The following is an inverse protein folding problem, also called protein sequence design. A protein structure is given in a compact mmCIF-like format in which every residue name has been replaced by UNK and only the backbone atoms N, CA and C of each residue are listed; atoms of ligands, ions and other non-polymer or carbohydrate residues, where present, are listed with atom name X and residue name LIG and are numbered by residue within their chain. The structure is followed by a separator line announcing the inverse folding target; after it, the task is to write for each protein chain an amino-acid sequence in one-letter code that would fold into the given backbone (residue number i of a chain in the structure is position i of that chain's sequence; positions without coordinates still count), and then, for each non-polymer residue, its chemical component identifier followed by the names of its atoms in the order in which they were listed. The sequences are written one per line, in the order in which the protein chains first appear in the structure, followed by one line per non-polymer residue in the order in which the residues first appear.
data_IF_731870809046
#
_entry.id   IF_731870809046
#
_cell.length_a   1.000
_cell.length_b   1.000
_cell.length_c   1.000
_cell.angle_alpha   90.00
_cell.angle_beta   90.00
_cell.angle_gamma   90.00
#
_symmetry.space_group_name_H-M   'P 1'
#
loop_
_entity.id
_entity.type
_entity.pdbx_description
1 polymer ?
#
# COMPACT_ATOMS: atom_id res chain seq x y z
N UNK A 1 -10.74 17.77 0.07
CA UNK A 1 -9.39 17.22 1.19
C UNK A 1 -8.44 17.80 0.44
N UNK A 2 -7.60 17.89 -0.67
CA UNK A 2 -6.23 18.47 -0.68
C UNK A 2 -6.17 19.71 -0.66
N UNK A 3 -6.89 20.64 -1.14
CA UNK A 3 -7.81 22.11 -0.88
C UNK A 3 -7.09 22.74 0.94
N UNK A 4 -7.93 21.74 1.73
CA UNK A 4 -8.38 21.69 3.38
C UNK A 4 -6.53 21.27 4.19
N UNK A 5 -6.05 20.64 3.30
CA UNK A 5 -5.05 19.80 4.12
C UNK A 5 -3.98 20.91 3.89
N UNK A 6 -3.71 21.95 2.32
CA UNK A 6 -3.06 22.85 2.34
C UNK A 6 -3.44 24.15 3.11
N UNK A 7 -4.46 24.09 3.16
CA UNK A 7 -4.93 25.06 4.39
C UNK A 7 -4.30 25.43 5.99
N UNK A 8 -4.37 23.80 6.08
CA UNK A 8 -4.23 23.59 7.46
C UNK A 8 -2.39 23.33 7.27
N UNK A 9 -2.06 23.40 6.76
CA UNK A 9 -0.33 22.93 6.69
C UNK A 9 0.93 23.89 7.34
N UNK A 10 1.10 23.02 8.37
CA UNK A 10 2.15 24.06 8.85
C UNK A 10 3.69 23.06 8.43
N UNK A 11 4.17 24.14 7.77
CA UNK A 11 5.85 23.83 7.18
C UNK A 11 6.84 23.16 8.07
N UNK A 12 6.79 24.11 9.67
CA UNK A 12 7.83 23.76 10.14
C UNK A 12 7.44 22.34 11.13
N UNK A 13 6.51 21.60 10.59
CA UNK A 13 5.97 20.26 11.73
C UNK A 13 6.27 18.96 10.47
N UNK A 14 6.35 17.85 10.98
CA UNK A 14 6.39 16.68 10.35
C UNK A 14 5.11 16.52 9.81
N UNK A 15 5.03 16.22 8.43
CA UNK A 15 3.25 16.09 7.76
C UNK A 15 2.79 15.06 8.48
N UNK A 16 3.28 13.96 9.20
CA UNK A 16 2.79 12.77 9.64
C UNK A 16 2.10 13.25 10.83
N UNK A 17 2.26 14.09 12.04
CA UNK A 17 1.87 14.83 13.08
C UNK A 17 0.82 15.64 12.50
N UNK A 18 0.36 15.96 11.68
CA UNK A 18 -0.62 16.89 11.11
C UNK A 18 -2.10 16.49 10.44
N UNK A 19 -2.00 15.16 10.61
CA UNK A 19 -3.12 14.44 10.16
C UNK A 19 -3.44 14.79 8.35
N UNK A 20 -2.56 14.39 7.71
CA UNK A 20 -2.33 14.92 6.41
C UNK A 20 -1.94 13.74 5.64
N UNK A 21 -3.03 13.38 4.16
CA UNK A 21 -2.89 11.77 3.63
C UNK A 21 -2.34 12.36 2.00
N UNK A 22 -3.26 13.87 1.99
CA UNK A 22 -3.18 13.77 0.93
C UNK A 22 -1.77 14.15 0.09
N UNK A 23 -1.12 15.30 0.96
CA UNK A 23 0.47 15.93 0.34
C UNK A 23 1.65 14.84 0.90
N UNK A 24 1.54 14.15 1.57
CA UNK A 24 2.07 12.53 1.53
C UNK A 24 2.13 12.54 0.17
N UNK A 25 1.52 12.23 -0.64
CA UNK A 25 1.53 11.75 -1.73
C UNK A 25 1.85 12.61 -3.06
N UNK A 26 1.83 13.42 -3.03
CA UNK A 26 2.30 14.53 -3.67
C UNK A 26 3.86 14.39 -3.52
N UNK A 27 4.11 14.63 -2.36
CA UNK A 27 5.61 14.74 -1.62
C UNK A 27 6.68 13.20 -2.28
N UNK A 28 5.82 11.95 -2.16
CA UNK A 28 6.40 11.27 -3.24
C UNK A 28 6.91 11.35 -4.30
N UNK A 29 5.71 11.97 -5.11
CA UNK A 29 5.95 12.43 -6.24
C UNK A 29 7.55 13.22 -6.87
N UNK A 30 8.00 13.28 -5.32
CA UNK A 30 8.63 14.66 -5.73
C UNK A 30 7.96 15.92 -5.73
N UNK A 31 7.14 16.34 -5.98
CA UNK A 31 6.61 17.84 -5.66
C UNK A 31 6.52 18.60 -4.45
N UNK A 32 7.42 19.61 -4.22
CA UNK A 32 7.18 20.60 -3.09
C UNK A 32 8.54 20.25 -2.12
N UNK A 33 9.25 19.19 -2.41
CA UNK A 33 9.83 18.75 -1.54
C UNK A 33 11.63 19.00 -1.88
N UNK A 34 12.66 18.88 -0.54
CA UNK A 34 13.58 19.36 -1.14
C UNK A 34 14.66 17.69 -0.16
N UNK A 35 15.83 17.62 -0.20
CA UNK A 35 16.73 16.23 -0.25
C UNK A 35 16.34 16.75 1.88
N UNK A 36 16.02 15.54 2.36
CA UNK A 36 15.74 15.19 4.20
C UNK A 36 13.90 15.36 4.20
N UNK A 37 13.46 15.16 3.23
CA UNK A 37 11.91 15.50 3.06
C UNK A 37 11.31 16.51 3.75
N UNK A 38 11.46 17.85 3.87
CA UNK A 38 11.54 19.40 4.15
C UNK A 38 10.76 20.11 2.95
N UNK A 39 9.47 20.32 3.22
CA UNK A 39 8.80 20.98 2.63
C UNK A 39 9.41 22.57 1.79
N UNK A 40 9.74 23.12 0.26
CA UNK A 40 10.62 24.07 0.09
C UNK A 40 9.32 24.66 -0.60
N UNK A 41 8.29 24.41 -1.69
CA UNK A 41 7.30 25.39 -2.24
C UNK A 41 5.66 24.41 -1.81
N UNK A 42 4.68 25.10 -1.14
CA UNK A 42 3.35 24.82 -1.17
C UNK A 42 2.55 25.05 -2.54
N UNK A 43 3.11 25.41 -3.94
CA UNK A 43 2.50 25.96 -4.35
C UNK A 43 1.90 25.06 -5.53
N UNK A 44 2.82 23.92 -5.89
CA UNK A 44 2.20 22.56 -6.56
C UNK A 44 1.31 21.72 -5.54
N UNK A 45 1.12 21.65 -4.88
CA UNK A 45 -0.17 21.26 -3.98
C UNK A 45 -1.21 21.96 -3.88
N UNK A 46 -1.15 23.38 -3.75
CA UNK A 46 -2.55 23.88 -4.44
C UNK A 46 -2.93 23.82 -5.73
N UNK A 47 -2.11 23.78 -6.58
CA UNK A 47 -2.63 23.44 -8.28
C UNK A 47 -2.96 22.44 -8.34
N UNK A 48 -2.56 21.03 -7.68
CA UNK A 48 -3.58 19.94 -8.12
C UNK A 48 -4.42 20.22 -7.05
N UNK A 49 -5.05 20.43 -5.91
CA UNK A 49 -6.20 20.74 -5.78
C UNK A 49 -6.76 21.66 -6.41
N UNK A 50 -6.65 22.65 -6.78
CA UNK A 50 -7.42 23.64 -7.83
C UNK A 50 -8.08 22.82 -8.98
N UNK A 51 -7.02 22.39 -9.62
CA UNK A 51 -7.09 21.32 -10.82
C UNK A 51 -8.16 20.21 -10.69
N UNK A 52 -7.79 19.64 -9.67
CA UNK A 52 -8.70 18.39 -9.51
C UNK A 52 -10.10 18.64 -9.26
N UNK A 53 -10.53 20.01 -8.38
CA UNK A 53 -11.66 20.79 -8.20
C UNK A 53 -12.52 21.43 -9.14
N UNK A 54 -11.84 21.87 -9.98
CA UNK A 54 -12.40 22.54 -11.35
C UNK A 54 -12.49 21.15 -12.14
N UNK A 55 -11.77 19.83 -12.51
CA UNK A 55 -12.29 18.90 -13.18
C UNK A 55 -13.72 18.14 -12.55
N UNK A 56 -13.67 18.18 -11.10
CA UNK A 56 -14.69 17.45 -11.00
C UNK A 56 -16.31 18.29 -11.18
N UNK A 57 -15.93 19.53 -11.14
CA UNK A 57 -17.57 20.09 -11.97
C UNK A 57 -17.76 19.90 -13.11
N UNK A 58 -16.96 19.66 -14.40
CA UNK A 58 -16.54 18.90 -16.02
C UNK A 58 -17.34 17.70 -15.65
N UNK A 59 -17.02 16.70 -15.02
CA UNK A 59 -17.33 15.31 -14.58
C UNK A 59 -18.87 15.09 -13.86
N UNK A 60 -19.43 16.26 -12.92
CA UNK A 60 -20.40 16.25 -12.13
C UNK A 60 -21.44 16.73 -12.88
N UNK A 61 -21.03 18.20 -14.53
CA UNK A 61 -22.10 18.48 -14.97
C UNK A 61 -22.53 17.35 -16.16
N UNK A 62 -21.10 16.67 -16.54
CA UNK A 62 -21.48 15.40 -17.33
C UNK A 62 -22.42 14.13 -17.16
N UNK A 63 -22.22 14.02 -15.54
CA UNK A 63 -22.50 13.07 -14.92
C UNK A 63 -24.35 13.15 -14.97
N UNK A 64 -24.53 14.59 -14.45
CA UNK A 64 -26.12 14.93 -14.01
C UNK A 64 -26.72 15.10 -15.60
N UNK A 65 -25.59 15.38 -16.55
CA UNK A 65 -26.70 15.20 -17.92
C UNK A 65 -27.19 13.93 -18.30
N UNK A 66 -26.30 13.19 -18.61
CA UNK A 66 -26.32 11.79 -18.73
C UNK A 66 -27.00 10.69 -17.58
N UNK A 67 -27.90 11.59 -16.61
CA UNK A 67 -28.72 11.05 -15.70
C UNK A 67 -30.42 11.14 -15.81
N UNK A 68 -30.11 12.43 -16.16
CA UNK A 68 -31.28 13.26 -16.12
C UNK A 68 -31.72 14.08 -17.55
N UNK A 69 -31.08 14.01 -18.87
CA UNK A 69 -31.08 14.42 -19.99
C UNK A 69 -31.28 13.84 -20.84
N UNK A 70 -29.84 12.66 -20.79
CA UNK A 70 -29.82 12.18 -21.60
C UNK A 70 -30.38 11.13 -22.18
N UNK A 71 -30.10 10.26 -23.53
CA UNK A 71 -31.45 8.87 -23.42
C UNK A 71 -30.53 7.94 -23.23
N UNK A 72 -31.53 7.54 -22.41
CA UNK A 72 -31.68 6.16 -21.17
C UNK A 72 -31.21 4.89 -21.56
N UNK A 73 -31.21 4.29 -22.94
CA UNK A 73 -30.86 3.51 -23.86
C UNK A 73 -29.51 4.35 -24.87
N UNK A 74 -28.71 3.37 -25.17
CA UNK A 74 -27.93 3.84 -26.30
C UNK A 74 -27.68 3.26 -27.06
N UNK A 75 -28.10 1.96 -27.33
CA UNK A 75 -28.05 1.02 -28.39
C UNK A 75 -28.47 0.86 -29.83
N UNK A 76 -29.61 2.13 -29.59
CA UNK A 76 -30.36 2.93 -31.11
C UNK A 76 -29.27 3.71 -31.43
N UNK A 77 -29.39 4.62 -30.73
CA UNK A 77 -29.13 6.37 -31.20
C UNK A 77 -27.17 6.32 -31.03
N UNK A 78 -26.37 5.37 -30.51
CA UNK A 78 -25.11 5.07 -30.52
C UNK A 78 -24.58 3.98 -30.47
N UNK A 79 -24.36 2.84 -31.40
CA UNK A 79 -23.81 1.68 -31.60
C UNK A 79 -22.57 1.52 -31.06
N UNK A 80 -22.18 2.57 -31.20
CA UNK A 80 -20.54 2.73 -30.41
C UNK A 80 -20.66 2.25 -28.81
N UNK A 81 -21.49 3.12 -28.23
CA UNK A 81 -21.35 3.82 -26.92
C UNK A 81 -22.65 2.56 -26.08
N UNK A 82 -23.49 1.78 -26.73
CA UNK A 82 -24.46 0.84 -26.49
C UNK A 82 -23.98 -0.55 -26.11
N UNK A 83 -24.48 -0.97 -25.30
CA UNK A 83 -24.13 -2.47 -25.13
C UNK A 83 -25.15 -3.54 -24.02
N UNK A 84 -24.79 -4.30 -24.40
CA UNK A 84 -25.72 -5.74 -23.78
C UNK A 84 -25.32 -6.31 -22.95
N UNK A 85 -25.17 -6.11 -21.68
CA UNK A 85 -24.57 -7.43 -20.79
C UNK A 85 -24.03 -9.17 -20.92
N UNK A 86 -24.54 -9.49 -22.39
CA UNK A 86 -24.54 -11.10 -22.52
C UNK A 86 -23.32 -11.10 -23.69
N UNK A 87 -23.02 -9.88 -24.53
CA UNK A 87 -22.13 -9.33 -25.95
C UNK A 87 -20.91 -9.75 -24.58
N UNK A 88 -20.15 -10.64 -24.86
CA UNK A 88 -18.46 -11.09 -24.78
C UNK A 88 -17.94 -10.29 -25.27
N UNK A 89 -17.68 -9.58 -26.77
CA UNK A 89 -16.94 -9.16 -27.26
C UNK A 89 -17.27 -7.99 -26.68
N UNK A 90 -18.36 -7.71 -26.66
CA UNK A 90 -18.16 -5.32 -26.80
C UNK A 90 -17.80 -5.58 -25.00
N UNK A 91 -18.05 -6.44 -24.29
CA UNK A 91 -17.48 -6.54 -22.61
C UNK A 91 -16.08 -6.42 -22.77
N UNK A 92 -15.15 -7.16 -23.29
CA UNK A 92 -14.05 -7.68 -23.75
C UNK A 92 -13.44 -5.97 -24.55
N UNK A 93 -14.00 -5.77 -25.36
CA UNK A 93 -13.76 -3.93 -26.26
C UNK A 93 -13.45 -3.06 -25.01
N UNK A 94 -14.40 -3.13 -24.26
CA UNK A 94 -14.87 -2.16 -22.95
C UNK A 94 -13.28 -2.05 -22.05
N UNK A 95 -13.42 -3.26 -21.55
CA UNK A 95 -12.36 -3.85 -21.16
C UNK A 95 -11.26 -3.19 -21.27
N UNK A 96 -10.69 -3.49 -22.87
CA UNK A 96 -9.64 -2.79 -23.07
C UNK A 96 -9.20 -1.83 -23.26
N UNK A 97 -10.28 -0.98 -23.84
CA UNK A 97 -10.42 0.94 -23.75
C UNK A 97 -9.58 1.29 -22.55
N UNK A 98 -10.15 0.52 -21.29
CA UNK A 98 -10.08 0.76 -19.95
C UNK A 98 -8.53 0.58 -19.76
N UNK A 99 -7.82 -0.47 -19.95
CA UNK A 99 -6.46 -1.29 -19.75
C UNK A 99 -5.49 -0.44 -20.27
N UNK A 100 -5.59 -0.10 -21.62
CA UNK A 100 -5.00 1.14 -22.57
C UNK A 100 -4.82 2.45 -21.97
N UNK A 101 -5.84 3.14 -21.34
CA UNK A 101 -5.88 3.91 -20.43
C UNK A 101 -5.29 4.17 -19.11
N UNK A 102 -5.56 2.98 -18.68
CA UNK A 102 -4.44 2.60 -17.51
C UNK A 102 -2.85 2.70 -17.68
N UNK A 103 -2.41 1.81 -19.12
CA UNK A 103 -1.35 2.25 -19.32
C UNK A 103 -0.65 4.15 -19.62
N UNK A 104 -1.33 4.55 -20.35
CA UNK A 104 -0.77 6.02 -20.38
C UNK A 104 -0.66 6.57 -18.99
N UNK A 105 -1.55 6.44 -18.07
CA UNK A 105 -1.07 6.77 -16.81
C UNK A 105 -0.20 6.31 -15.83
N UNK A 106 -0.05 4.89 -15.99
CA UNK A 106 1.58 4.31 -15.84
C UNK A 106 2.98 5.16 -15.95
N UNK A 107 3.02 5.52 -17.71
CA UNK A 107 3.87 6.02 -18.49
C UNK A 107 3.57 7.38 -17.88
N UNK A 108 3.74 8.14 -17.05
CA UNK A 108 3.72 9.48 -16.44
C UNK A 108 4.32 9.54 -15.33
N UNK A 109 4.18 8.66 -14.74
CA UNK A 109 5.17 8.54 -13.29
C UNK A 109 7.17 7.96 -13.06
N UNK A 110 7.79 9.14 -13.33
CA UNK A 110 8.79 8.85 -13.49
C UNK A 110 9.19 10.07 -12.67
N UNK A 111 8.98 10.06 -11.52
CA UNK A 111 9.99 10.89 -10.43
C UNK A 111 9.87 9.98 -9.16
N UNK A 112 11.00 9.86 -8.80
CA UNK A 112 11.35 9.15 -7.74
C UNK A 112 11.80 9.29 -6.33
N UNK A 113 11.55 9.16 -5.22
CA UNK A 113 11.85 9.41 -3.66
C UNK A 113 12.98 8.75 -3.09
N UNK A 114 14.32 9.28 -3.35
CA UNK A 114 15.19 8.78 -2.51
C UNK A 114 15.18 10.21 -1.66
N UNK A 115 16.28 10.12 -0.10
CA UNK A 115 16.51 10.97 0.44
C UNK A 115 17.01 12.41 -0.36
N UNK A 116 16.61 12.75 -1.58
CA UNK A 116 16.40 13.53 -2.38
C UNK A 116 16.09 13.55 -3.38
N UNK A 117 15.18 14.16 -4.16
CA UNK A 117 14.82 14.01 -5.18
C UNK A 117 15.42 13.72 -6.61
N UNK A 118 15.75 12.43 -6.96
CA UNK A 118 16.71 12.10 -8.37
C UNK A 118 15.86 11.56 -9.05
N UNK A 119 16.20 11.77 -9.97
CA UNK A 119 15.85 11.57 -11.59
C UNK A 119 16.56 9.95 -11.93
N UNK A 120 15.72 8.72 -11.89
CA UNK A 120 15.97 7.55 -12.15
C UNK A 120 16.82 7.29 -13.92
N UNK A 121 17.19 6.70 -14.28
CA UNK A 121 18.28 6.66 -15.50
C UNK A 121 18.26 5.46 -15.76
N UNK A 122 18.44 4.14 -14.48
CA UNK A 122 18.68 3.00 -14.80
C UNK A 122 17.69 2.36 -14.51
N UNK A 123 16.03 1.77 -14.90
CA UNK A 123 15.35 1.02 -14.21
C UNK A 123 15.53 -0.55 -14.38
N UNK A 124 15.16 -1.15 -13.46
CA UNK A 124 15.39 -2.74 -13.64
C UNK A 124 14.13 -3.33 -14.27
N UNK A 125 14.86 -4.19 -15.48
CA UNK A 125 14.10 -4.46 -16.56
C UNK A 125 14.12 -5.90 -16.85
N UNK A 126 14.65 -6.43 -15.90
CA UNK A 126 15.55 -7.87 -15.79
C UNK A 126 14.01 -8.48 -15.08
N UNK A 127 13.34 -9.42 -16.57
CA UNK A 127 12.28 -10.27 -15.80
C UNK A 127 12.32 -10.90 -14.40
N UNK A 128 13.40 -12.02 -14.61
CA UNK A 128 13.99 -12.41 -13.17
C UNK A 128 13.60 -11.74 -11.94
N UNK A 129 14.52 -10.38 -11.82
CA UNK A 129 13.99 -9.67 -10.22
C UNK A 129 12.62 -9.64 -10.66
N UNK A 130 12.29 -8.76 -11.72
CA UNK A 130 10.38 -7.89 -11.37
C UNK A 130 9.45 -9.29 -11.04
N UNK A 131 9.64 -10.52 -12.40
CA UNK A 131 8.64 -11.97 -11.44
C UNK A 131 8.68 -12.40 -10.35
N UNK A 132 10.21 -12.33 -10.04
CA UNK A 132 10.80 -12.76 -8.84
C UNK A 132 10.01 -12.05 -7.48
N UNK A 133 9.83 -10.80 -7.80
CA UNK A 133 8.67 -10.62 -6.48
C UNK A 133 7.51 -11.00 -6.52
N UNK A 134 6.89 -11.60 -7.23
CA UNK A 134 5.31 -12.00 -7.80
C UNK A 134 5.55 -13.33 -7.07
N UNK A 135 6.73 -14.17 -6.80
CA UNK A 135 6.68 -15.51 -6.48
C UNK A 135 7.58 -15.78 -4.93
N UNK A 136 7.94 -14.54 -4.50
CA UNK A 136 8.19 -14.47 -3.39
C UNK A 136 7.15 -14.53 -2.09
N UNK A 137 7.72 -15.91 -0.97
CA UNK A 137 6.89 -15.92 0.04
C UNK A 137 6.02 -14.49 0.97
N UNK A 138 4.49 -14.60 0.90
CA UNK A 138 4.11 -13.71 1.61
C UNK A 138 4.50 -13.62 3.33
N UNK A 139 5.27 -14.38 3.97
CA UNK A 139 6.14 -14.52 5.00
C UNK A 139 6.94 -13.61 5.70
N UNK A 140 7.16 -13.93 6.80
CA UNK A 140 8.00 -12.83 7.47
C UNK A 140 9.32 -13.55 6.81
N UNK A 141 10.29 -12.21 6.57
CA UNK A 141 11.55 -12.54 5.95
C UNK A 141 11.76 -12.43 4.29
N UNK A 142 10.38 -12.47 3.61
CA UNK A 142 10.19 -12.18 2.01
C UNK A 142 9.39 -11.48 1.81
N UNK A 143 8.35 -11.09 1.97
CA UNK A 143 7.26 -9.92 2.16
C UNK A 143 6.78 -9.80 0.91
N UNK A 144 6.72 -10.58 -0.07
CA UNK A 144 5.94 -10.54 -1.56
C UNK A 144 6.58 -9.39 -2.32
N UNK A 145 5.58 -8.95 -2.98
CA UNK A 145 5.51 -7.68 -3.33
C UNK A 145 6.23 -6.31 -2.96
N UNK A 146 6.13 -6.41 -1.35
CA UNK A 146 5.49 -5.12 -0.20
C UNK A 146 7.21 -5.26 0.58
N UNK A 147 7.75 -6.14 -0.16
CA UNK A 147 9.81 -6.28 0.05
C UNK A 147 10.01 -5.32 -1.50
N UNK A 148 9.76 -4.82 -1.71
CA UNK A 148 10.74 -3.79 -2.50
C UNK A 148 10.84 -2.68 -2.17
N UNK A 149 12.40 -2.51 -2.48
CA UNK A 149 13.25 -1.47 -1.04
C UNK A 149 13.73 -0.24 -2.11
N UNK A 150 13.85 -0.47 -3.56
CA UNK A 150 14.51 0.43 -4.26
C UNK A 150 13.64 1.00 -5.40
N UNK A 151 13.84 1.87 -6.25
CA UNK A 151 12.89 2.86 -7.00
C UNK A 151 13.03 2.34 -8.30
N UNK A 152 14.10 1.93 -8.67
CA UNK A 152 14.40 0.95 -9.98
C UNK A 152 14.02 -0.06 -10.80
N UNK A 153 13.55 -0.90 -9.43
CA UNK A 153 12.62 -2.10 -9.49
C UNK A 153 10.87 -1.21 -9.35
N UNK A 154 10.92 -0.87 -8.90
CA UNK A 154 9.71 0.34 -9.09
C UNK A 154 9.06 0.40 -10.33
N UNK A 155 9.99 1.31 -10.67
CA UNK A 155 9.43 2.04 -12.37
C UNK A 155 9.75 0.80 -13.21
N UNK A 156 10.30 -0.06 -13.09
CA UNK A 156 10.90 -1.28 -13.67
C UNK A 156 9.58 -2.35 -14.09
N UNK A 157 8.87 -2.46 -12.51
CA UNK A 157 7.72 -3.22 -12.58
C UNK A 157 6.72 -2.57 -13.52
N UNK A 158 6.46 -1.06 -13.58
CA UNK A 158 5.37 -0.34 -13.77
C UNK A 158 5.98 -0.29 -15.33
N UNK A 159 7.37 -0.31 -15.85
CA UNK A 159 7.64 -0.80 -17.55
C UNK A 159 6.75 -1.51 -17.77
N UNK A 160 7.22 -2.68 -17.11
CA UNK A 160 6.46 -4.49 -17.58
C UNK A 160 4.94 -4.49 -17.37
N UNK A 161 3.98 -3.77 -15.97
CA UNK A 161 2.69 -3.74 -15.56
C UNK A 161 2.11 -3.12 -17.17
N UNK A 162 2.63 -2.01 -17.36
CA UNK A 162 2.40 -1.05 -18.64
C UNK A 162 2.26 -1.40 -19.98
N UNK A 163 3.98 -2.36 -19.89
CA UNK A 163 3.53 -3.33 -21.25
C UNK A 163 2.82 -4.51 -21.30
N UNK A 164 2.22 -5.16 -19.77
CA UNK A 164 1.24 -6.30 -20.22
C UNK A 164 -0.21 -5.60 -20.59
N UNK A 165 -0.02 -4.79 -19.72
CA UNK A 165 -2.03 -3.98 -20.21
C UNK A 165 -2.04 -3.89 -21.36
N UNK A 166 -0.92 -3.00 -22.42
CA UNK A 166 -1.24 -2.92 -23.85
C UNK A 166 -1.24 -4.12 -24.48
N UNK A 167 -0.31 -5.38 -23.93
CA UNK A 167 0.02 -6.65 -24.84
C UNK A 167 -1.50 -7.38 -24.48
N UNK A 168 -1.69 -6.95 -23.36
CA UNK A 168 -3.60 -7.59 -22.96
C UNK A 168 -4.51 -6.97 -23.51
N UNK A 169 -4.74 -5.46 -23.68
CA UNK A 169 -5.23 -4.98 -24.39
C UNK A 169 -5.71 -5.17 -25.61
N UNK A 170 -4.53 -5.37 -26.73
CA UNK A 170 -4.48 -6.16 -27.82
C UNK A 170 -5.16 -6.95 -27.93
N UNK A 171 -4.47 -7.95 -27.25
CA UNK A 171 -5.05 -9.34 -27.22
C UNK A 171 -6.89 -9.60 -26.81
N UNK A 172 -7.03 -8.69 -26.10
CA UNK A 172 -8.48 -8.86 -26.03
C UNK A 172 -9.52 -8.50 -27.10
N UNK A 173 -8.93 -7.37 -27.69
CA UNK A 173 -8.90 -6.74 -28.90
C UNK A 173 -9.36 -8.18 -29.55
N UNK A 174 -8.61 -8.37 -29.84
CA UNK A 174 -8.35 -9.49 -30.59
C UNK A 174 -9.03 -11.01 -31.07
N UNK A 175 -9.13 -11.09 -29.79
CA UNK A 175 -9.19 -12.74 -29.25
C UNK A 175 -10.50 -12.79 -28.47
N UNK A 176 -11.56 -13.58 -28.11
CA UNK A 176 -12.91 -13.99 -26.98
C UNK A 176 -12.44 -14.67 -25.88
N UNK A 177 -13.42 -14.60 -24.81
CA UNK A 177 -12.68 -15.36 -23.79
C UNK A 177 -12.82 -16.99 -23.98
N UNK A 178 -12.13 -17.35 -23.88
CA UNK A 178 -11.81 -19.02 -23.49
C UNK A 178 -12.55 -19.44 -22.74
N UNK A 179 -13.14 -21.13 -23.25
CA UNK A 179 -14.11 -21.67 -22.09
C UNK A 179 -13.39 -21.83 -20.58
N UNK A 180 -11.99 -21.99 -20.50
CA UNK A 180 -11.70 -22.06 -19.03
C UNK A 180 -11.47 -21.19 -18.31
N UNK A 181 -11.12 -19.61 -18.85
CA UNK A 181 -10.64 -18.66 -17.89
C UNK A 181 -11.44 -17.80 -17.30
N UNK A 182 -12.42 -18.66 -16.39
CA UNK A 182 -13.65 -18.12 -15.87
C UNK A 182 -13.18 -18.19 -13.98
N UNK A 183 -12.23 -18.56 -13.32
CA UNK A 183 -11.69 -18.05 -12.09
C UNK A 183 -10.91 -18.40 -11.31
N UNK A 184 -10.66 -17.04 -10.04
CA UNK A 184 -9.71 -17.28 -9.26
C UNK A 184 -8.72 -16.52 -8.85
N UNK A 185 -8.39 -14.86 -7.67
CA UNK A 185 -7.63 -15.38 -6.70
C UNK A 185 -7.08 -14.12 -5.66
N UNK A 186 -7.28 -14.02 -4.61
CA UNK A 186 -5.85 -12.84 -3.41
C UNK A 186 -5.31 -13.43 -2.07
N UNK A 187 -4.83 -12.25 -1.88
CA UNK A 187 -4.26 -12.81 -0.43
C UNK A 187 -3.73 -11.47 0.09
N UNK A 188 -3.03 -11.31 1.69
CA UNK A 188 -2.55 -10.20 2.41
C UNK A 188 -1.35 -10.62 3.84
N UNK A 189 -1.50 -9.73 5.05
CA UNK A 189 0.05 -9.16 5.52
C UNK A 189 0.58 -8.61 6.64
N UNK A 190 1.68 -7.81 6.79
CA UNK A 190 2.21 -6.32 7.45
C UNK A 190 2.46 -6.43 9.03
N UNK A 191 2.81 -5.70 9.85
CA UNK A 191 3.49 -5.18 11.11
C UNK A 191 5.32 -4.93 11.45
N UNK A 192 6.67 -5.28 11.03
CA UNK A 192 7.80 -4.86 11.78
C UNK A 192 8.65 -3.63 11.69
N UNK A 193 8.11 -2.42 10.93
CA UNK A 193 8.69 -1.14 11.26
C UNK A 193 9.42 -0.42 12.45
N UNK A 194 8.18 -0.37 13.30
CA UNK A 194 8.14 0.54 14.78
C UNK A 194 8.91 -0.06 15.34
N UNK A 195 8.68 -1.55 15.72
CA UNK A 195 9.24 -1.86 17.45
C UNK A 195 11.16 -1.81 17.10
N UNK A 196 11.72 -1.83 15.79
CA UNK A 196 12.85 -1.65 15.76
C UNK A 196 13.65 -0.46 15.88
N UNK A 197 12.87 0.50 16.11
CA UNK A 197 13.16 2.02 15.98
C UNK A 197 13.07 2.50 17.51
N UNK A 198 12.26 0.76 18.72
CA UNK A 198 12.36 1.23 19.85
C UNK A 198 13.48 0.84 20.67
N UNK A 199 13.61 -0.29 19.67
CA UNK A 199 15.03 -1.30 20.60
C UNK A 199 16.81 -0.62 20.40
N UNK A 200 16.67 -0.32 19.04
CA UNK A 200 17.80 0.96 18.50
C UNK A 200 18.02 1.82 19.35
N UNK A 201 16.75 2.88 20.07
CA UNK A 201 17.18 4.08 20.97
C UNK A 201 17.25 3.88 22.21
N UNK A 202 17.13 2.73 22.89
CA UNK A 202 17.27 2.03 23.72
C UNK A 202 19.11 1.57 24.33
N UNK A 203 19.78 1.20 22.94
CA UNK A 203 20.89 0.30 22.89
C UNK A 203 22.35 1.71 22.72
N UNK A 204 21.42 2.66 21.47
CA UNK A 204 22.73 3.96 21.60
C UNK A 204 22.71 4.47 23.16
N UNK A 205 21.60 4.76 23.68
CA UNK A 205 21.27 5.69 25.24
C UNK A 205 22.17 4.74 26.24
N UNK A 206 22.10 3.39 26.00
CA UNK A 206 23.14 2.68 27.05
C UNK A 206 24.55 2.39 27.13
N UNK A 207 24.70 1.99 25.52
CA UNK A 207 25.88 1.91 25.17
C UNK A 207 26.79 3.55 25.82
N UNK A 208 26.16 4.66 25.53
CA UNK A 208 26.74 5.96 25.87
C UNK A 208 27.27 6.14 27.08
N UNK A 209 25.52 5.50 27.68
CA UNK A 209 26.01 5.50 29.77
C UNK A 209 27.14 4.36 30.25
N UNK A 210 27.75 3.60 28.99
CA UNK A 210 29.04 3.10 29.49
C UNK A 210 28.28 1.45 29.62
N UNK A 211 26.94 0.86 29.03
CA UNK A 211 27.11 -0.38 29.10
C UNK A 211 27.62 -1.39 27.43
N UNK A 212 27.73 -2.56 27.94
CA UNK A 212 28.27 -3.20 27.05
C UNK A 212 27.51 -4.00 27.03
N UNK A 213 26.69 -3.25 25.55
CA UNK A 213 25.25 -3.83 24.55
C UNK A 213 25.51 -5.52 24.08
N UNK A 214 26.80 -5.86 23.59
CA UNK A 214 27.31 -7.05 23.02
C UNK A 214 27.08 -8.15 24.26
N UNK A 215 27.14 -7.88 25.26
CA UNK A 215 27.22 -9.27 26.77
C UNK A 215 26.26 -8.58 27.55
N UNK A 216 25.11 -7.48 27.64
CA UNK A 216 24.28 -7.44 28.54
C UNK A 216 23.20 -8.20 28.43
N UNK A 217 23.12 -9.54 29.35
CA UNK A 217 22.04 -10.23 29.24
C UNK A 217 21.29 -9.77 30.09
N UNK A 218 19.50 -10.17 29.61
CA UNK A 218 18.43 -10.56 30.29
C UNK A 218 18.06 -11.16 31.45
N UNK A 219 17.27 -10.92 32.27
CA UNK A 219 16.87 -12.21 33.20
C UNK A 219 16.44 -13.40 32.73
N UNK A 220 15.90 -13.57 31.55
CA UNK A 220 15.91 -14.78 30.50
C UNK A 220 16.77 -15.25 29.98
N UNK A 221 18.39 -15.15 30.14
CA UNK A 221 19.05 -15.50 29.74
C UNK A 221 19.54 -15.21 28.22
N UNK A 222 19.07 -14.71 27.44
CA UNK A 222 19.00 -13.68 26.08
C UNK A 222 20.05 -12.09 26.40
N UNK A 223 19.93 -12.14 25.31
CA UNK A 223 21.06 -10.61 25.27
C UNK A 223 19.10 -9.83 25.02
N UNK A 224 20.20 -8.52 25.86
CA UNK A 224 19.25 -7.02 26.59
C UNK A 224 19.13 -6.70 25.61
N UNK A 225 20.29 -6.01 24.12
CA UNK A 225 19.86 -5.43 22.79
C UNK A 225 20.10 -6.20 22.22
N UNK A 226 21.17 -7.13 21.75
CA UNK A 226 21.36 -8.15 20.63
C UNK A 226 21.31 -9.14 21.21
N UNK A 227 20.38 -10.21 19.87
CA UNK A 227 21.13 -11.46 20.48
C UNK A 227 21.09 -12.66 18.43
N UNK A 228 20.53 -13.66 18.56
CA UNK A 228 20.54 -14.10 16.80
C UNK A 228 19.16 -14.44 16.48
N UNK A 229 19.08 -14.35 15.39
CA UNK A 229 17.53 -14.87 14.86
C UNK A 229 18.17 -16.35 14.92
N UNK A 230 16.87 -17.14 14.51
CA UNK A 230 16.94 -18.14 14.15
C UNK A 230 17.90 -19.13 13.03
N UNK A 231 17.99 -18.02 12.21
CA UNK A 231 19.37 -18.23 11.48
C UNK A 231 20.35 -17.82 11.73
N UNK A 232 20.71 -17.36 12.59
CA UNK A 232 21.80 -17.42 13.26
C UNK A 232 22.29 -15.58 12.68
N UNK A 233 21.64 -14.76 12.34
CA UNK A 233 21.93 -13.43 12.13
C UNK A 233 22.08 -12.52 13.32
N UNK A 234 22.70 -11.44 13.56
CA UNK A 234 22.39 -10.50 14.55
C UNK A 234 21.32 -9.57 14.59
N UNK A 235 20.92 -9.86 15.64
CA UNK A 235 19.49 -9.28 15.21
C UNK A 235 19.11 -8.27 16.77
N UNK A 236 18.32 -7.15 16.88
CA UNK A 236 17.94 -6.18 18.09
C UNK A 236 16.97 -7.56 18.95
N UNK A 237 17.32 -7.48 20.35
CA UNK A 237 16.88 -8.21 21.58
C UNK A 237 15.12 -7.61 22.05
N UNK A 238 14.53 -8.24 22.93
CA UNK A 238 13.58 -8.27 23.59
C UNK A 238 12.08 -8.70 22.15
N UNK A 239 11.10 -7.98 22.56
CA UNK A 239 9.92 -8.47 21.46
C UNK A 239 10.00 -8.20 19.91
N UNK A 240 10.69 -7.33 20.10
CA UNK A 240 11.17 -6.53 18.36
C UNK A 240 12.12 -7.74 17.41
N UNK A 241 12.12 -8.97 18.71
CA UNK A 241 12.86 -10.14 17.82
C UNK A 241 12.36 -10.63 16.73
N UNK A 242 10.57 -10.48 16.77
CA UNK A 242 9.86 -10.86 15.91
C UNK A 242 10.03 -10.26 14.34
N UNK A 243 10.52 -9.11 14.30
CA UNK A 243 10.78 -8.20 13.27
C UNK A 243 11.72 -7.54 12.79
N UNK A 244 12.88 -8.64 12.51
CA UNK A 244 14.04 -8.75 12.46
C UNK A 244 14.55 -8.76 10.96
N UNK A 245 13.53 -8.67 10.28
CA UNK A 245 13.36 -8.53 9.04
C UNK A 245 13.37 -7.30 8.22
N UNK A 246 13.25 -6.51 9.08
CA UNK A 246 12.65 -4.74 8.69
C UNK A 246 14.55 -4.67 8.15
N UNK A 247 14.06 -4.06 6.75
CA UNK A 247 15.47 -2.98 5.65
C UNK A 247 14.77 -1.02 6.27
N UNK A 248 15.48 -0.63 6.44
CA UNK A 248 15.71 0.75 6.61
C UNK A 248 16.96 1.86 6.36
N UNK A 249 16.55 2.67 5.71
CA UNK A 249 17.92 3.45 5.18
C UNK A 249 18.24 4.19 6.21
N UNK A 250 17.96 4.21 8.35
CA UNK A 250 18.72 4.71 8.74
C UNK A 250 19.37 3.45 9.47
N UNK A 251 18.83 2.49 9.43
CA UNK A 251 19.39 1.18 9.90
C UNK A 251 20.47 0.26 8.95
N UNK A 252 20.16 0.35 7.68
CA UNK A 252 20.99 -0.24 6.58
C UNK A 252 22.45 -0.07 7.10
N UNK A 253 23.08 1.18 7.27
CA UNK A 253 24.65 1.64 7.18
C UNK A 253 25.25 0.68 8.59
N UNK A 254 24.50 0.49 9.47
CA UNK A 254 24.92 -0.55 10.48
C UNK A 254 24.90 -2.18 10.32
N UNK A 255 24.72 -2.65 9.40
CA UNK A 255 24.31 -4.34 9.08
C UNK A 255 25.72 -4.43 8.22
N UNK A 256 26.21 -5.51 8.70
CA UNK A 256 27.17 -6.23 7.93
C UNK A 256 26.59 -7.70 7.10
N UNK A 257 27.50 -8.34 6.57
CA UNK A 257 26.84 -9.94 6.00
C UNK A 257 26.81 -10.91 7.40
N UNK A 258 26.47 -10.82 8.58
CA UNK A 258 25.78 -11.30 9.18
C UNK A 258 25.04 -10.67 10.45
N UNK A 259 24.33 -9.92 9.87
CA UNK A 259 23.15 -8.78 10.67
C UNK A 259 24.52 -7.61 11.15
N UNK A 260 23.38 -7.26 12.03
CA UNK A 260 24.32 -5.66 13.15
C UNK A 260 25.39 -6.17 13.19
N UNK A 261 26.17 -5.02 12.88
CA UNK A 261 27.98 -5.28 13.24
C UNK A 261 27.91 -4.64 14.38
N UNK A 262 28.67 -5.20 15.47
CA UNK A 262 28.98 -4.91 16.92
C UNK A 262 30.03 -3.79 16.27
N UNK A 263 30.68 -3.99 15.69
CA UNK A 263 32.29 -2.66 15.58
C UNK A 263 31.43 -1.22 15.11
N UNK A 264 30.37 -1.70 14.37
CA UNK A 264 29.52 -0.69 13.53
C UNK A 264 29.02 -0.05 14.41
N UNK A 265 28.61 -0.47 15.27
CA UNK A 265 27.11 0.02 16.69
C UNK A 265 27.94 0.83 17.90
N UNK A 266 29.15 0.07 17.34
CA UNK A 266 30.42 0.80 18.98
C UNK A 266 30.86 2.29 17.89
N UNK A 267 30.93 2.76 16.76
CA UNK A 267 32.04 3.84 16.60
C UNK A 267 31.02 4.51 15.38
N UNK A 268 30.34 3.76 14.54
CA UNK A 268 29.84 4.64 13.50
C UNK A 268 28.22 5.27 13.48
N UNK A 269 28.06 5.09 14.66
CA UNK A 269 26.72 5.71 15.39
C UNK A 269 26.44 7.06 14.53
N UNK A 270 26.11 7.82 13.46
CA UNK A 270 25.73 8.69 13.06
C UNK A 270 24.42 9.57 14.47
N UNK A 271 24.36 11.33 14.75
CA UNK A 271 23.91 12.01 15.37
C UNK A 271 22.19 11.91 14.23
N UNK A 272 22.26 11.93 13.42
CA UNK A 272 21.02 12.20 12.31
C UNK A 272 20.65 10.74 12.41
N UNK A 273 21.11 9.39 12.50
CA UNK A 273 20.29 8.23 13.31
C UNK A 273 19.82 8.16 14.40
N UNK A 274 20.26 8.81 15.33
CA UNK A 274 19.80 9.12 16.61
C UNK A 274 18.68 9.73 16.73
N UNK A 275 18.84 10.81 16.29
CA UNK A 275 17.28 11.87 16.06
C UNK A 275 16.45 11.11 15.01
N UNK A 276 16.49 10.54 14.03
CA UNK A 276 15.66 9.56 13.56
C UNK A 276 14.89 8.79 14.46
N UNK A 277 15.81 7.60 15.26
CA UNK A 277 14.97 6.61 15.75
C UNK A 277 14.15 7.19 17.02
N UNK A 278 14.76 8.19 17.51
CA UNK A 278 14.32 8.99 18.49
C UNK A 278 12.94 9.66 17.95
N UNK A 279 12.87 10.23 17.26
CA UNK A 279 11.79 10.98 16.21
C UNK A 279 10.72 9.90 15.93
N UNK A 280 10.90 8.31 15.46
CA UNK A 280 10.08 7.45 15.38
C UNK A 280 10.06 6.36 16.15
N UNK A 281 10.84 6.49 17.75
CA UNK A 281 10.08 5.89 18.74
C UNK A 281 9.23 6.44 19.67
N UNK A 282 9.52 8.18 19.21
CA UNK A 282 7.91 8.94 19.62
C UNK A 282 6.56 9.00 18.98
N UNK A 283 6.55 8.78 18.24
CA UNK A 283 5.75 8.58 16.72
C UNK A 283 5.43 7.13 16.27
N UNK A 284 5.27 6.24 17.05
CA UNK A 284 4.89 5.04 17.48
C UNK A 284 3.68 5.15 16.89
N UNK A 285 2.83 3.88 15.62
CA UNK A 285 1.60 4.41 14.76
C UNK A 285 0.66 3.72 15.69
N UNK A 286 1.01 4.19 17.62
CA UNK A 286 -0.46 4.15 18.40
C UNK A 286 -1.21 5.04 18.58
N UNK A 287 -2.16 5.26 18.83
CA UNK A 287 -3.13 5.86 19.51
C UNK A 287 -4.74 6.02 19.77
N UNK A 288 -5.63 6.70 20.27
CA UNK A 288 -6.88 6.27 20.65
C UNK A 288 -7.77 6.83 18.98
N UNK A 289 -8.70 6.19 19.32
CA UNK A 289 -9.53 6.61 18.47
C UNK A 289 -10.30 8.34 18.27
N UNK A 290 -10.31 8.91 18.87
CA UNK A 290 -10.19 10.68 19.45
C UNK A 290 -8.42 11.47 19.61
N UNK A 291 -8.24 10.92 18.60
CA UNK A 291 -6.54 11.30 18.65
C UNK A 291 -5.77 11.17 19.89
N UNK A 292 -5.75 10.78 20.60
CA UNK A 292 -4.64 10.59 21.67
C UNK A 292 -3.67 9.81 21.42
N UNK A 293 -2.50 9.89 21.13
CA UNK A 293 -1.13 9.56 20.54
C UNK A 293 -0.25 8.83 22.15
N UNK A 294 0.11 7.90 21.63
CA UNK A 294 0.68 6.93 22.81
C UNK A 294 0.06 5.70 23.14
N UNK A 295 0.30 4.77 24.26
CA UNK A 295 -0.58 3.58 24.70
C UNK A 295 -2.04 3.78 25.20
N UNK A 296 -2.40 2.52 25.04
CA UNK A 296 -3.98 2.97 25.68
C UNK A 296 -4.35 3.56 27.16
N UNK A 297 -3.25 3.53 28.02
CA UNK A 297 -3.23 3.74 29.09
C UNK A 297 -2.68 5.62 29.59
N UNK A 298 -2.04 5.76 28.52
CA UNK A 298 -1.67 7.04 27.83
C UNK A 298 -2.60 8.56 28.64
N UNK A 299 -2.45 9.22 29.14
CA UNK A 299 -2.78 10.62 29.81
C UNK A 299 -2.86 11.58 28.50
N UNK A 300 -4.60 12.35 28.37
CA UNK A 300 -4.63 12.93 27.38
C UNK A 300 -3.68 14.01 27.08
N UNK A 301 -2.57 14.08 26.83
CA UNK A 301 -1.19 15.00 26.49
C UNK A 301 -1.04 15.30 24.52
N UNK A 302 -0.72 14.23 24.28
CA UNK A 302 -0.26 14.57 22.88
C UNK A 302 -1.52 14.46 21.85
N UNK A 303 -1.90 15.31 20.58
CA UNK A 303 -3.05 14.73 19.66
C UNK A 303 -2.26 14.32 18.78
N UNK A 304 -2.24 12.86 18.72
CA UNK A 304 -1.16 12.29 17.49
C UNK A 304 -2.07 10.76 17.16
N UNK A 305 -2.66 10.21 15.82
CA UNK A 305 -2.23 9.49 15.19
C UNK A 305 -1.90 9.13 13.92
N UNK A 306 -1.04 8.35 13.67
CA UNK A 306 -0.60 8.29 12.72
C UNK A 306 -1.35 8.06 11.15
N UNK A 307 -0.82 8.62 10.22
CA UNK A 307 -1.59 8.36 9.08
C UNK A 307 -1.83 6.66 8.30
N UNK A 308 -0.24 6.03 9.01
CA UNK A 308 -0.39 4.66 8.41
C UNK A 308 -1.46 3.67 9.47
N UNK A 309 -1.73 4.05 10.52
CA UNK A 309 -2.96 3.77 10.99
C UNK A 309 -4.51 4.14 10.47
N UNK A 310 -4.10 5.30 10.20
CA UNK A 310 -5.48 5.88 9.13
C UNK A 310 -6.00 4.81 7.78
N UNK A 311 -4.83 5.27 7.26
CA UNK A 311 -4.81 4.43 5.86
C UNK A 311 -5.44 2.74 6.44
N UNK A 312 -4.13 2.05 6.70
CA UNK A 312 -4.54 0.79 7.07
C UNK A 312 -5.65 0.52 7.33
N UNK A 313 -6.12 1.14 8.46
CA UNK A 313 -7.62 0.23 9.13
C UNK A 313 -9.13 1.16 8.09
N UNK A 314 -8.83 1.84 7.93
CA UNK A 314 -9.75 2.38 6.79
C UNK A 314 -9.60 1.78 5.37
N UNK A 315 -8.94 1.14 4.74
CA UNK A 315 -8.68 0.25 3.47
C UNK A 315 -8.82 -1.01 4.11
N UNK A 316 -8.54 -1.42 5.53
CA UNK A 316 -8.90 -2.94 6.07
C UNK A 316 -10.41 -3.08 5.12
N UNK A 317 -11.30 -1.85 6.28
CA UNK A 317 -12.40 -1.80 6.38
C UNK A 317 -13.65 -1.95 5.20
N UNK A 318 -12.80 -1.27 4.29
CA UNK A 318 -13.03 -1.18 2.86
C UNK A 318 -12.73 -2.40 2.03
N UNK A 319 -11.93 -2.68 2.26
CA UNK A 319 -11.43 -4.13 1.91
C UNK A 319 -12.73 -5.27 2.08
N UNK A 320 -12.79 -5.27 3.42
CA UNK A 320 -13.50 -6.60 4.08
C UNK A 320 -14.93 -6.22 3.84
N UNK A 321 -15.45 -4.83 3.47
CA UNK A 321 -16.94 -4.98 2.72
C UNK A 321 -16.60 -4.51 1.23
N UNK A 322 -15.88 -4.93 0.28
CA UNK A 322 -15.53 -5.01 -0.93
C UNK A 322 -15.56 -6.68 -1.41
N UNK A 323 -15.42 -8.00 -0.05
CA UNK A 323 -14.94 -8.59 -0.02
C UNK A 323 -16.77 -9.27 0.59
N UNK A 324 -17.58 -8.67 1.31
CA UNK A 324 -18.97 -8.96 1.37
C UNK A 324 -19.43 -9.04 0.62
N UNK A 325 -19.24 -7.20 -0.29
CA UNK A 325 -19.98 -6.85 -1.47
C UNK A 325 -19.67 -8.03 -2.60
N UNK A 326 -18.77 -8.55 -2.55
CA UNK A 326 -17.93 -9.80 -3.92
C UNK A 326 -19.07 -10.94 -3.45
N UNK A 327 -19.15 -11.43 -2.13
CA UNK A 327 -20.12 -12.71 -2.27
C UNK A 327 -21.25 -12.55 -2.28
N UNK A 328 -21.99 -11.62 -1.65
CA UNK A 328 -23.33 -11.44 -1.79
C UNK A 328 -23.57 -11.12 -3.33
N UNK A 329 -23.00 -10.27 -4.06
CA UNK A 329 -23.32 -10.06 -5.52
C UNK A 329 -22.93 -11.50 -6.33
N UNK A 330 -21.72 -11.92 -6.15
CA UNK A 330 -21.56 -12.86 -7.08
C UNK A 330 -22.30 -14.10 -6.60
N UNK A 331 -22.85 -14.73 -5.08
CA UNK A 331 -23.73 -15.41 -5.05
C UNK A 331 -25.36 -15.08 -5.88
N UNK A 332 -25.82 -13.98 -5.89
CA UNK A 332 -26.86 -13.53 -6.49
C UNK A 332 -26.83 -13.60 -7.63
N UNK A 333 -25.40 -13.17 -8.82
CA UNK A 333 -25.46 -13.19 -10.26
C UNK A 333 -25.41 -14.53 -10.59
N UNK A 334 -25.10 -15.99 -9.96
CA UNK A 334 -25.18 -17.45 -9.91
C UNK A 334 -26.94 -17.82 -9.82
N UNK A 335 -27.29 -17.44 -8.66
CA UNK A 335 -28.59 -17.71 -8.66
C UNK A 335 -29.48 -16.99 -9.40
N UNK A 336 -29.33 -15.55 -9.99
CA UNK A 336 -29.90 -14.96 -11.11
C UNK A 336 -29.79 -15.75 -13.03
N UNK A 337 -28.91 -16.27 -12.57
CA UNK A 337 -28.27 -16.95 -14.00
C UNK A 337 -29.13 -18.52 -14.22
N UNK A 338 -29.15 -18.83 -12.67
CA UNK A 338 -29.24 -20.11 -12.49
C UNK A 338 -31.22 -20.03 -12.51
N UNK A 339 -31.64 -19.08 -12.25
CA UNK A 339 -33.30 -18.85 -12.46
C UNK A 339 -34.21 -19.04 -11.30
N UNK A 340 -33.30 -19.12 -9.95
CA UNK A 340 -33.73 -19.57 -8.14
C UNK A 340 -33.93 -17.79 -7.30
N UNK A 341 -32.88 -17.24 -7.83
CA UNK A 341 -33.03 -15.84 -7.31
C UNK A 341 -33.57 -15.08 -6.16
N UNK A 342 -35.43 -15.53 -6.67
CA UNK A 342 -36.39 -14.73 -6.34
C UNK A 342 -36.84 -16.04 -5.38
N UNK A 343 -36.17 -17.37 -4.52
CA UNK A 343 -37.13 -18.54 -3.85
C UNK A 343 -37.34 -19.78 -4.72
N UNK A 344 -37.68 -21.20 -4.04
CA UNK A 344 -37.53 -22.14 -4.51
C UNK A 344 -39.00 -22.25 -5.06
N UNK A 345 -38.86 -23.09 -6.90
CA UNK A 345 -40.55 -23.29 -6.96
C UNK A 345 -41.05 -24.40 -6.37
N UNK A 346 -42.43 -23.68 -5.72
CA UNK A 346 -43.53 -25.07 -5.22
C UNK A 346 -43.40 -26.24 -5.55
N UNK A 347 -43.60 -25.96 -6.95
CA UNK A 347 -44.21 -27.30 -7.52
C UNK A 347 -42.36 -28.56 -7.90
N UNK A 348 -41.55 -27.64 -7.95
CA UNK A 348 -40.08 -28.56 -8.78
C UNK A 348 -39.15 -28.28 -7.43
N UNK A 349 -39.23 -28.70 -6.08
CA UNK A 349 -38.16 -28.14 -5.18
C UNK A 349 -37.31 -29.46 -5.15
N UNK A 350 -36.07 -28.73 -5.38
CA UNK A 350 -34.93 -29.89 -6.07
C UNK A 350 -34.94 -31.35 -5.21
N UNK A 351 -34.63 -30.93 -3.75
CA UNK A 351 -34.39 -31.58 -2.68
C UNK A 351 -35.66 -32.70 -2.33
N UNK A 352 -36.50 -32.38 -2.96
CA UNK A 352 -37.55 -34.19 -2.72
C UNK A 352 -37.46 -34.57 -4.05
N UNK A 353 -36.71 -34.32 -5.07
CA UNK A 353 -36.40 -35.16 -5.76
C UNK A 353 -34.87 -36.24 -5.34
N UNK A 354 -33.90 -35.81 -4.36
CA UNK A 354 -32.96 -36.36 -3.61
C UNK A 354 -33.04 -37.19 -3.41
N UNK A 355 -32.33 -39.06 -3.35
CA UNK A 355 -32.61 -39.77 -2.21
C UNK A 355 -32.46 -39.35 -0.46
N UNK A 356 -33.41 -39.67 0.28
CA UNK A 356 -33.02 -39.26 2.09
C UNK A 356 -32.01 -39.93 1.76
N UNK A 357 -30.89 -39.26 2.88
CA UNK A 357 -30.17 -39.45 3.69
C UNK A 357 -29.52 -40.89 4.45
N UNK A 358 -30.71 -41.15 5.25
CA UNK A 358 -30.59 -42.55 5.85
C UNK A 358 -31.36 -43.98 5.34
#
# INVERSE_FOLDING_TARGET
MNLFEVAHFVPEKPMYEQGLILLPHLATLGWGVRPGGEVLDTFPYFVFGVLHLISSAVLGFGGIYHVLLGPETLEESFPFFGYVWKDRNKMTTILVIHLILLFILVAYMILGPGGDVRKITNSTLSPGVIFGYLLKSPFEGEGWIVSVDDLEDIIGGHVWLGSICVLGGIWHILTKPFAWARRAFFYGPTGPEASQAQAFTFLVRDQRLGANVGSAQRPTGLGKYLMRSPTGEVIFGGETMRFWDLRAPWLEPLRGPNGLDLSRLKKDIQPWQERRSTEYMTHAPLGSLNSMGGVATEINAVNYVSPRSWLATSHFVLGFFFFVGHLWHAGRARAAAAGFEKGIDRDLEPILYMTPLN
#
